data_IF_590159366968
#
_entry.id   IF_590159366968
#
_cell.length_a   1.000
_cell.length_b   1.000
_cell.length_c   1.000
_cell.angle_alpha   90.00
_cell.angle_beta   90.00
_cell.angle_gamma   90.00
#
_symmetry.space_group_name_H-M   'P 1'
#
loop_
_entity.id
_entity.type
_entity.pdbx_description
1 polymer ?
#
# COMPACT_ATOMS: atom_id res chain seq x y z
N UNK A 1 -10.01 10.11 21.38
CA UNK A 1 -10.55 9.04 20.68
C UNK A 1 -10.05 9.47 19.23
N UNK A 2 -10.04 8.85 18.21
CA UNK A 2 -9.48 9.59 16.94
C UNK A 2 -10.14 10.62 15.94
N UNK A 3 -9.58 11.31 15.73
CA UNK A 3 -10.76 13.29 14.92
C UNK A 3 -10.78 12.35 13.14
N UNK A 4 -10.37 11.53 12.94
CA UNK A 4 -10.01 10.72 11.74
C UNK A 4 -11.84 9.93 11.19
N UNK A 5 -12.35 9.61 12.42
CA UNK A 5 -13.66 9.39 11.91
C UNK A 5 -14.76 10.03 11.85
N UNK A 6 -14.74 11.41 11.77
CA UNK A 6 -15.74 12.60 11.35
C UNK A 6 -16.04 13.26 9.95
N UNK A 7 -14.68 12.70 9.26
CA UNK A 7 -14.38 13.23 8.13
C UNK A 7 -14.53 12.24 6.67
N UNK A 8 -14.90 10.62 7.43
CA UNK A 8 -15.10 9.57 5.99
C UNK A 8 -16.77 9.11 5.93
N UNK A 9 -17.32 9.98 6.55
CA UNK A 9 -18.86 9.57 6.30
C UNK A 9 -19.02 10.78 5.18
N UNK A 10 -19.65 9.97 4.32
CA UNK A 10 -20.54 11.06 3.27
C UNK A 10 -21.72 11.64 3.65
N UNK A 11 -22.26 12.78 3.86
CA UNK A 11 -23.10 13.32 4.05
C UNK A 11 -24.19 13.21 3.11
N UNK A 12 -25.47 12.85 3.36
CA UNK A 12 -27.02 12.66 2.48
C UNK A 12 -27.76 13.81 2.72
N UNK A 13 -27.61 14.78 3.28
CA UNK A 13 -28.34 15.89 2.63
C UNK A 13 -27.11 17.37 3.24
N UNK A 14 -28.16 18.62 3.43
CA UNK A 14 -27.54 19.83 3.57
C UNK A 14 -27.67 20.09 4.90
N UNK A 15 -28.21 19.77 5.59
CA UNK A 15 -27.99 19.92 7.23
C UNK A 15 -27.08 19.12 7.80
N UNK A 16 -26.96 17.35 7.21
CA UNK A 16 -25.69 17.12 7.75
C UNK A 16 -24.54 17.28 7.53
N UNK A 17 -24.16 18.08 6.27
CA UNK A 17 -22.91 18.87 5.35
C UNK A 17 -22.72 19.68 6.27
N UNK A 18 -23.63 20.49 6.61
CA UNK A 18 -23.67 21.47 7.34
C UNK A 18 -23.23 21.20 8.80
N UNK A 19 -23.66 20.38 9.53
CA UNK A 19 -23.36 20.07 11.18
C UNK A 19 -21.93 19.27 11.11
N UNK A 20 -21.52 18.80 9.73
CA UNK A 20 -20.30 18.14 9.64
C UNK A 20 -19.50 19.06 10.00
N UNK A 21 -19.41 20.57 8.83
CA UNK A 21 -18.53 21.14 9.42
C UNK A 21 -18.49 22.39 9.97
N UNK A 22 -19.72 22.58 10.84
CA UNK A 22 -19.44 23.18 12.17
C UNK A 22 -19.09 22.18 13.48
N UNK A 23 -18.96 21.02 13.53
CA UNK A 23 -18.44 20.01 14.48
C UNK A 23 -16.65 20.15 13.72
N UNK A 24 -16.65 20.34 12.55
CA UNK A 24 -15.17 20.29 12.32
C UNK A 24 -14.49 21.50 12.36
N UNK A 25 -15.32 22.45 12.16
CA UNK A 25 -15.00 24.31 13.06
C UNK A 25 -14.61 24.43 14.58
N UNK A 26 -15.32 23.57 14.89
CA UNK A 26 -15.83 23.65 16.98
C UNK A 26 -14.74 22.43 16.99
N UNK A 27 -13.97 21.87 16.59
CA UNK A 27 -12.99 20.33 16.97
C UNK A 27 -11.62 21.73 17.41
N UNK A 28 -11.24 21.11 18.78
CA UNK A 28 -10.03 20.94 19.22
C UNK A 28 -9.22 21.31 18.10
N UNK A 29 -8.44 22.74 17.93
CA UNK A 29 -6.91 22.80 16.28
C UNK A 29 -6.31 21.98 16.92
N UNK A 30 -5.98 20.93 16.77
CA UNK A 30 -5.02 19.99 17.22
C UNK A 30 -3.58 21.35 16.90
N UNK A 31 -2.46 21.09 18.02
CA UNK A 31 -1.32 22.07 17.61
C UNK A 31 -1.02 21.93 16.05
N UNK A 32 -0.14 22.93 15.73
CA UNK A 32 0.56 22.89 14.84
C UNK A 32 1.70 22.27 14.68
N UNK A 33 2.23 22.16 15.99
CA UNK A 33 3.56 21.18 15.82
C UNK A 33 3.18 20.02 15.92
N UNK A 34 2.01 19.30 16.38
CA UNK A 34 1.40 17.84 16.11
C UNK A 34 1.35 17.63 14.58
N UNK A 35 0.48 18.64 14.17
CA UNK A 35 0.39 18.39 12.72
C UNK A 35 1.75 18.21 12.05
N UNK A 36 2.70 19.43 12.13
CA UNK A 36 3.62 19.47 11.68
C UNK A 36 4.37 17.77 11.69
N UNK A 37 4.41 17.56 13.07
CA UNK A 37 4.71 16.41 13.04
C UNK A 37 4.41 14.89 12.83
N UNK A 38 3.00 14.94 12.77
CA UNK A 38 2.04 13.66 11.78
C UNK A 38 2.59 14.28 10.28
N UNK A 39 2.68 15.27 9.54
CA UNK A 39 3.05 15.07 8.65
C UNK A 39 4.49 14.91 7.93
N UNK A 40 5.47 15.24 9.05
CA UNK A 40 6.62 14.62 9.19
C UNK A 40 6.96 13.28 8.82
N UNK A 41 6.68 12.67 10.19
CA UNK A 41 6.68 11.16 10.23
C UNK A 41 5.62 10.02 8.85
N UNK A 42 5.23 10.86 8.22
CA UNK A 42 4.57 10.04 7.05
C UNK A 42 5.86 9.92 6.25
N UNK A 43 6.66 11.46 5.94
CA UNK A 43 8.52 11.24 5.08
C UNK A 43 9.50 10.68 6.02
N UNK A 44 9.17 10.08 6.48
CA UNK A 44 10.03 9.17 7.53
C UNK A 44 10.47 8.04 6.71
N UNK A 45 11.74 7.39 7.36
CA UNK A 45 12.32 6.01 6.09
C UNK A 45 11.70 4.83 6.93
N UNK A 46 11.26 4.98 8.66
CA UNK A 46 9.69 3.84 9.17
C UNK A 46 8.56 3.97 8.58
N UNK A 47 8.38 5.17 8.04
CA UNK A 47 6.92 5.02 7.50
C UNK A 47 6.30 4.28 6.42
N UNK A 48 7.79 4.30 5.27
CA UNK A 48 7.69 3.46 3.94
C UNK A 48 7.60 1.85 4.38
N UNK A 49 8.62 1.79 5.23
CA UNK A 49 9.54 -0.02 5.78
C UNK A 49 7.60 -0.05 6.24
N UNK A 50 6.92 0.29 7.18
CA UNK A 50 5.66 -0.13 7.76
C UNK A 50 4.63 -0.19 6.68
N UNK A 51 4.12 0.66 5.71
CA UNK A 51 3.31 0.55 5.01
C UNK A 51 3.76 -0.51 3.59
N UNK A 52 5.57 -1.18 3.19
CA UNK A 52 5.72 -2.42 2.65
C UNK A 52 5.23 -3.45 3.72
N UNK A 53 6.15 -3.52 4.72
CA UNK A 53 5.75 -4.99 5.97
C UNK A 53 4.01 -4.98 5.54
N UNK A 54 2.98 -3.92 5.89
CA UNK A 54 1.98 -4.07 5.56
C UNK A 54 1.00 -4.84 4.05
N UNK A 55 1.75 -4.31 3.02
CA UNK A 55 1.42 -4.84 2.29
C UNK A 55 1.92 -5.94 1.83
N UNK A 56 3.08 -6.13 2.27
CA UNK A 56 3.69 -7.95 2.07
C UNK A 56 3.16 -8.61 2.51
N UNK A 57 2.47 -8.43 4.11
CA UNK A 57 2.02 -9.55 4.69
C UNK A 57 0.30 -9.09 4.70
N UNK A 58 -0.31 -8.58 3.75
CA UNK A 58 -1.41 -8.78 3.28
C UNK A 58 -1.72 -9.65 1.75
N UNK A 59 -0.60 -9.94 1.40
CA UNK A 59 -0.24 -10.86 0.06
C UNK A 59 -0.41 -12.05 0.66
N UNK A 60 -1.26 -13.13 -0.15
CA UNK A 60 -1.20 -14.34 -0.17
C UNK A 60 -0.07 -15.49 -0.17
N UNK A 61 0.06 -16.37 0.31
CA UNK A 61 1.39 -17.67 0.33
C UNK A 61 2.30 -17.58 -1.43
N UNK A 62 0.86 -17.63 -2.36
CA UNK A 62 1.13 -17.71 -3.78
C UNK A 62 2.04 -16.50 -4.32
N UNK A 63 1.61 -15.65 -3.64
CA UNK A 63 1.99 -14.57 -4.64
C UNK A 63 3.19 -13.77 -3.82
N UNK A 64 3.79 -14.64 -2.54
CA UNK A 64 5.01 -13.96 -1.82
C UNK A 64 5.56 -14.95 -2.34
N UNK A 65 5.56 -16.09 -2.72
CA UNK A 65 6.34 -16.82 -2.71
C UNK A 65 6.58 -16.76 -4.56
N UNK A 66 5.78 -16.18 -5.46
CA UNK A 66 5.90 -15.54 -6.59
C UNK A 66 7.31 -14.43 -6.33
N UNK A 67 7.37 -13.31 -5.54
CA UNK A 67 7.76 -12.52 -5.16
C UNK A 67 9.20 -13.10 -4.96
N UNK A 68 9.29 -13.87 -4.09
CA UNK A 68 10.96 -14.62 -3.05
C UNK A 68 11.49 -15.02 -4.56
N UNK A 69 10.55 -15.79 -5.52
CA UNK A 69 11.27 -16.59 -6.88
C UNK A 69 12.08 -15.78 -7.72
N UNK A 70 11.40 -14.45 -8.00
CA UNK A 70 11.40 -13.91 -8.70
C UNK A 70 12.58 -13.02 -8.44
N UNK A 71 12.88 -12.72 -7.16
CA UNK A 71 13.76 -12.16 -6.51
C UNK A 71 15.08 -13.06 -6.24
N UNK A 72 15.21 -13.94 -6.74
CA UNK A 72 15.70 -15.33 -6.45
C UNK A 72 16.55 -15.56 -4.90
N UNK A 73 15.40 -15.40 -3.96
CA UNK A 73 15.14 -15.89 -2.72
C UNK A 73 14.66 -17.31 -2.70
N UNK A 74 14.66 -17.73 -1.38
CA UNK A 74 14.10 -19.13 -1.14
C UNK A 74 12.74 -18.78 -0.88
N UNK A 75 12.24 -19.11 -2.05
CA UNK A 75 10.72 -19.46 -1.72
C UNK A 75 9.85 -20.18 -0.50
N UNK A 76 10.38 -20.81 -0.27
CA UNK A 76 10.27 -21.49 1.19
C UNK A 76 9.55 -20.68 2.44
N UNK A 77 10.71 -19.45 2.23
CA UNK A 77 9.99 -18.56 2.99
C UNK A 77 8.95 -17.33 2.71
N UNK A 78 7.79 -17.83 2.31
CA UNK A 78 6.87 -17.77 1.52
C UNK A 78 5.58 -17.24 2.72
N UNK A 79 5.83 -18.37 3.94
CA UNK A 79 4.84 -18.11 5.09
C UNK A 79 4.66 -16.73 6.32
N UNK A 80 6.27 -16.68 6.09
CA UNK A 80 7.24 -15.44 6.86
C UNK A 80 6.66 -14.16 6.47
N UNK A 81 6.68 -13.49 7.46
CA UNK A 81 6.62 -12.20 7.63
C UNK A 81 7.18 -11.18 6.79
N UNK A 82 7.58 -9.95 6.80
CA UNK A 82 8.04 -9.16 6.28
C UNK A 82 9.46 -9.09 7.44
N UNK A 83 8.84 -8.56 8.24
CA UNK A 83 10.08 -8.32 9.34
C UNK A 83 10.72 -9.44 10.03
N UNK A 84 10.12 -10.93 9.37
CA UNK A 84 11.26 -12.23 9.89
C UNK A 84 12.01 -12.29 8.64
N UNK A 85 11.92 -12.06 7.66
CA UNK A 85 12.78 -11.96 6.70
C UNK A 85 14.10 -10.86 7.44
N UNK A 86 15.43 -11.91 6.83
CA UNK A 86 16.49 -10.82 6.97
C UNK A 86 16.73 -10.15 5.85
N UNK A 87 17.76 -8.70 6.29
CA UNK A 87 18.22 -7.58 5.22
C UNK A 87 18.35 -7.64 3.77
N UNK A 88 18.92 -9.27 3.73
CA UNK A 88 19.11 -9.95 2.40
C UNK A 88 17.73 -10.27 1.60
N UNK A 89 17.29 -11.12 2.38
CA UNK A 89 15.85 -10.98 1.90
C UNK A 89 15.05 -10.39 1.40
N UNK A 90 15.18 -9.71 2.59
CA UNK A 90 13.97 -8.15 2.00
C UNK A 90 14.88 -7.47 0.94
N UNK A 91 15.63 -7.23 0.31
CA UNK A 91 16.35 -6.71 -0.58
C UNK A 91 16.39 -7.83 -1.76
N UNK A 92 16.06 -9.05 -1.87
CA UNK A 92 15.65 -10.07 -2.73
C UNK A 92 14.19 -9.23 -3.30
N UNK A 93 13.14 -9.56 -2.37
CA UNK A 93 11.84 -9.09 -2.33
C UNK A 93 11.99 -7.61 -3.01
N UNK A 94 12.81 -6.90 -2.59
CA UNK A 94 12.72 -5.25 -3.79
C UNK A 94 13.26 -5.47 -4.88
N UNK A 95 14.00 -6.92 -5.44
CA UNK A 95 14.35 -7.04 -6.80
C UNK A 95 13.40 -7.97 -7.43
N UNK A 96 12.59 -8.93 -6.58
CA UNK A 96 11.56 -9.59 -7.22
C UNK A 96 10.49 -8.79 -7.83
N UNK A 97 9.90 -7.73 -6.90
CA UNK A 97 9.03 -6.34 -7.41
C UNK A 97 9.59 -6.05 -8.38
N UNK A 98 10.94 -5.42 -8.72
CA UNK A 98 10.92 -4.84 -9.83
C UNK A 98 10.94 -5.85 -11.40
N UNK A 99 11.23 -6.82 -10.87
CA UNK A 99 11.19 -7.69 -12.08
C UNK A 99 9.91 -8.10 -12.87
N UNK A 100 8.89 -7.67 -11.50
CA UNK A 100 7.39 -8.10 -12.17
C UNK A 100 6.71 -6.88 -12.78
N UNK A 101 7.02 -5.91 -11.63
CA UNK A 101 7.14 -4.60 -12.70
C UNK A 101 7.24 -4.30 -14.30
N UNK A 102 8.52 -4.84 -14.52
CA UNK A 102 9.51 -4.67 -15.57
C UNK A 102 8.48 -5.65 -16.49
N UNK A 103 7.93 -6.97 -16.02
CA UNK A 103 6.98 -7.80 -17.06
C UNK A 103 6.11 -7.70 -17.38
N UNK A 104 5.16 -7.08 -16.04
CA UNK A 104 3.60 -6.13 -16.57
C UNK A 104 3.74 -5.27 -17.22
N UNK A 105 5.08 -4.32 -17.45
CA UNK A 105 4.97 -2.96 -17.99
C UNK A 105 5.44 -3.83 -19.41
N UNK A 106 6.25 -4.50 -20.25
CA UNK A 106 6.39 -5.39 -21.40
C UNK A 106 5.03 -5.20 -22.01
N UNK A 107 4.45 -6.30 -21.27
CA UNK A 107 2.95 -6.65 -21.98
C UNK A 107 1.96 -5.30 -22.47
N UNK A 108 1.87 -4.73 -21.42
CA UNK A 108 1.01 -3.52 -20.91
C UNK A 108 1.61 -2.53 -22.46
N UNK A 109 2.48 -2.69 -22.58
CA UNK A 109 3.04 -1.64 -23.36
C UNK A 109 2.45 -2.29 -24.87
N UNK A 110 2.73 -3.28 -25.29
CA UNK A 110 2.41 -4.04 -26.08
C UNK A 110 1.68 -4.31 -26.76
N UNK A 111 0.39 -4.69 -25.56
CA UNK A 111 -0.84 -4.68 -26.09
C UNK A 111 -1.97 -3.93 -25.38
N UNK A 112 -1.29 -3.33 -24.73
CA UNK A 112 -2.54 -2.71 -23.83
C UNK A 112 -2.72 -2.90 -21.88
N UNK A 113 -3.74 -2.51 -21.70
CA UNK A 113 -3.96 -3.30 -20.30
C UNK A 113 -3.93 -4.41 -20.29
N UNK A 114 -3.27 -5.75 -19.82
CA UNK A 114 -3.17 -7.16 -19.57
C UNK A 114 -4.34 -7.55 -19.24
N UNK A 115 -4.74 -6.44 -18.42
CA UNK A 115 -6.22 -6.92 -17.87
C UNK A 115 -7.58 -6.66 -18.52
N UNK A 116 -7.44 -6.38 -19.43
CA UNK A 116 -8.65 -5.82 -20.47
C UNK A 116 -8.33 -7.04 -21.84
N UNK A 117 -7.22 -8.00 -21.49
CA UNK A 117 -7.02 -8.96 -22.51
C UNK A 117 -8.46 -9.74 -22.64
N UNK A 118 -8.89 -10.23 -23.65
CA UNK A 118 -9.79 -11.57 -23.52
C UNK A 118 -8.85 -13.23 -24.12
N UNK A 119 -9.55 -13.82 -23.41
CA UNK A 119 -8.92 -15.43 -23.45
C UNK A 119 -9.09 -15.82 -25.21
N UNK A 120 -9.37 -14.99 -26.27
CA UNK A 120 -9.12 -15.56 -27.91
C UNK A 120 -8.15 -14.40 -28.06
N UNK A 121 -7.03 -14.02 -27.10
CA UNK A 121 -5.59 -13.12 -27.44
C UNK A 121 -5.04 -14.02 -27.20
N UNK A 122 -5.34 -15.25 -26.60
CA UNK A 122 -4.05 -15.79 -26.28
C UNK A 122 -4.15 -17.60 -27.28
N UNK A 123 -5.03 -17.55 -27.54
CA UNK A 123 -5.48 -18.53 -28.11
C UNK A 123 -3.71 -18.78 -29.91
#
# INVERSE_FOLDING_TARGET
MSNAFALTSQPHNSNQARALIEQAANADTRPAEDSIAAAKALFTKGHKQSQIALVYNGLDERQRGLILLAGRADHKLRDKNFKELDDLTREKVRRGLKEFSSVVRRFNNAVGHIEKTLPSDFR
#
